data_IF_688173905249
#
_entry.id   IF_688173905249
#
_cell.length_a   1.000
_cell.length_b   1.000
_cell.length_c   1.000
_cell.angle_alpha   90.00
_cell.angle_beta   90.00
_cell.angle_gamma   90.00
#
_symmetry.space_group_name_H-M   'P 1'
#
loop_
_entity.id
_entity.type
_entity.pdbx_description
1 polymer ?
#
# COMPACT_ATOMS: atom_id res chain seq x y z
N UNK A 1 -21.30 11.07 2.88
CA UNK A 1 -20.93 9.86 4.19
C UNK A 1 -21.74 8.74 3.66
N UNK A 2 -20.84 7.38 3.59
CA UNK A 2 -20.96 6.22 3.59
C UNK A 2 -22.10 5.45 4.33
N UNK A 3 -23.80 5.90 4.32
CA UNK A 3 -24.40 4.74 5.33
C UNK A 3 -24.19 3.35 5.04
N UNK A 4 -23.56 2.98 4.94
CA UNK A 4 -23.48 1.29 3.92
C UNK A 4 -22.51 0.04 4.59
N UNK A 5 -21.55 0.90 5.51
CA UNK A 5 -20.90 -0.34 5.90
C UNK A 5 -21.25 -0.86 7.38
N UNK A 6 -22.31 -1.23 7.79
CA UNK A 6 -23.27 -1.97 8.50
C UNK A 6 -22.38 -3.14 9.19
N UNK A 7 -20.79 -2.85 10.03
CA UNK A 7 -20.31 -4.44 10.21
C UNK A 7 -18.67 -4.57 9.38
N UNK A 8 -19.01 -5.63 10.05
CA UNK A 8 -17.29 -6.18 9.38
C UNK A 8 -17.31 -6.59 7.71
N UNK A 9 -18.42 -7.06 7.34
CA UNK A 9 -19.09 -7.74 6.20
C UNK A 9 -18.91 -6.22 5.40
N UNK A 10 -19.98 -5.60 5.81
CA UNK A 10 -20.32 -3.87 5.12
C UNK A 10 -18.72 -3.61 4.54
N UNK A 11 -17.94 -3.17 5.61
CA UNK A 11 -16.65 -2.86 5.46
C UNK A 11 -15.62 -3.48 4.45
N UNK A 12 -15.49 -4.89 4.76
CA UNK A 12 -15.11 -5.90 3.79
C UNK A 12 -15.67 -5.33 2.15
N UNK A 13 -17.02 -5.76 1.79
CA UNK A 13 -17.29 -5.37 0.68
C UNK A 13 -17.15 -3.97 0.06
N UNK A 14 -17.40 -2.56 1.03
CA UNK A 14 -16.89 -1.69 0.55
C UNK A 14 -15.19 -1.38 0.39
N UNK A 15 -14.55 -1.38 0.77
CA UNK A 15 -13.13 -1.78 0.56
C UNK A 15 -12.62 -2.73 -0.35
N UNK A 16 -13.45 -3.73 -0.48
CA UNK A 16 -13.31 -4.36 -1.53
C UNK A 16 -13.34 -4.08 -3.07
N UNK A 17 -13.89 -2.99 -2.92
CA UNK A 17 -14.25 -2.15 -4.41
C UNK A 17 -13.28 -0.84 -4.54
N UNK A 18 -13.14 -0.30 -3.31
CA UNK A 18 -12.54 1.07 -3.20
C UNK A 18 -11.04 1.15 -3.53
N UNK A 19 -11.49 2.33 -4.47
CA UNK A 19 -10.23 2.52 -5.04
C UNK A 19 -8.88 3.12 -3.82
N UNK A 20 -7.93 2.25 -3.57
CA UNK A 20 -6.97 2.88 -2.67
C UNK A 20 -5.83 4.08 -2.70
N UNK A 21 -6.03 4.84 -1.88
CA UNK A 21 -5.82 5.96 -2.06
C UNK A 21 -3.95 5.75 -1.98
N UNK A 22 -3.15 6.55 -2.44
CA UNK A 22 -2.10 6.21 -1.80
C UNK A 22 -1.10 7.85 -1.44
N UNK A 23 0.12 7.58 -0.72
CA UNK A 23 1.21 8.56 -0.20
C UNK A 23 1.16 9.66 -1.27
N UNK A 24 1.26 10.89 -1.40
CA UNK A 24 1.34 11.87 -2.17
C UNK A 24 2.98 12.01 -2.34
N UNK A 25 3.67 11.56 -1.11
CA UNK A 25 5.29 11.14 -1.70
C UNK A 25 5.82 10.36 -2.48
N UNK A 26 4.69 9.24 -2.45
CA UNK A 26 5.40 7.86 -3.36
C UNK A 26 4.88 8.74 -4.69
N UNK A 27 3.45 9.17 -4.60
CA UNK A 27 3.39 9.58 -6.04
C UNK A 27 4.25 10.54 -6.83
N UNK A 28 5.11 11.36 -6.12
CA UNK A 28 6.17 12.37 -6.72
C UNK A 28 7.05 11.53 -6.55
N UNK A 29 7.34 10.57 -5.79
CA UNK A 29 8.94 9.30 -6.10
C UNK A 29 8.24 8.45 -7.09
N UNK A 30 7.43 8.23 -7.64
CA UNK A 30 7.33 7.43 -8.76
C UNK A 30 6.93 8.50 -10.22
N UNK A 31 6.97 9.73 -10.04
CA UNK A 31 6.34 11.15 -11.23
C UNK A 31 8.32 10.81 -11.30
N UNK A 32 8.86 11.47 -10.58
CA UNK A 32 10.08 11.82 -10.84
C UNK A 32 10.89 10.46 -11.58
N UNK A 33 10.50 9.50 -10.93
CA UNK A 33 11.16 8.28 -11.75
C UNK A 33 10.78 8.22 -12.89
N UNK A 34 9.18 8.59 -13.62
CA UNK A 34 9.00 8.04 -15.00
C UNK A 34 9.33 9.28 -15.66
N UNK A 35 9.76 10.60 -15.10
CA UNK A 35 10.21 11.58 -15.91
C UNK A 35 11.80 11.17 -16.26
N UNK A 36 12.51 10.32 -15.36
CA UNK A 36 13.75 10.38 -15.35
C UNK A 36 13.87 8.67 -16.34
N UNK A 37 14.29 8.33 -17.26
CA UNK A 37 14.82 7.22 -18.44
C UNK A 37 15.63 6.57 -17.33
N UNK A 38 16.70 7.30 -17.12
CA UNK A 38 18.06 6.76 -16.93
C UNK A 38 17.62 6.29 -15.33
N UNK A 39 16.74 6.83 -14.87
CA UNK A 39 16.74 6.26 -13.26
C UNK A 39 15.39 4.99 -13.40
N UNK A 40 14.62 4.94 -14.04
CA UNK A 40 13.54 4.14 -14.59
C UNK A 40 14.16 2.57 -14.91
N UNK A 41 13.99 1.80 -13.55
CA UNK A 41 14.52 0.35 -13.44
C UNK A 41 12.90 0.08 -12.42
N UNK A 42 13.04 -1.29 -13.05
CA UNK A 42 12.05 -2.21 -12.15
C UNK A 42 12.29 -1.98 -10.50
N UNK A 43 13.30 -1.93 -9.72
CA UNK A 43 14.07 -2.62 -8.44
C UNK A 43 13.68 -0.48 -7.89
N UNK A 44 14.14 0.57 -8.70
CA UNK A 44 13.91 1.23 -8.10
C UNK A 44 12.20 2.25 -7.74
N UNK A 45 11.40 1.32 -8.79
CA UNK A 45 9.79 1.18 -8.48
C UNK A 45 9.90 0.35 -7.23
N UNK A 46 9.64 -0.78 -7.23
CA UNK A 46 9.75 -1.49 -6.01
C UNK A 46 9.96 -1.11 -5.05
N UNK A 47 11.06 0.00 -5.18
CA UNK A 47 11.86 -0.14 -3.20
C UNK A 47 10.58 1.30 -2.90
N UNK A 48 10.02 2.35 -4.15
CA UNK A 48 9.15 3.29 -3.40
C UNK A 48 7.45 2.03 -3.50
N UNK A 49 7.33 1.51 -4.07
CA UNK A 49 5.89 0.47 -3.49
C UNK A 49 6.39 0.10 -2.53
N UNK A 50 7.36 0.10 -2.33
CA UNK A 50 7.48 -1.15 -1.17
C UNK A 50 7.73 -0.45 0.54
N UNK A 51 7.67 0.83 -0.04
CA UNK A 51 8.16 1.79 1.02
C UNK A 51 6.35 2.49 1.37
N UNK A 52 5.55 2.36 0.71
CA UNK A 52 4.26 2.58 0.81
C UNK A 52 3.30 1.51 0.80
N UNK A 53 2.88 1.24 2.13
CA UNK A 53 1.76 0.02 2.70
C UNK A 53 0.34 0.44 1.26
N UNK A 54 0.02 1.62 1.34
CA UNK A 54 -1.22 1.74 0.72
C UNK A 54 -0.89 1.34 -1.07
N UNK A 55 0.42 2.14 -1.78
CA UNK A 55 1.16 1.52 -2.64
C UNK A 55 0.74 -0.07 -3.19
N UNK A 56 1.81 -0.17 -2.30
CA UNK A 56 1.86 -2.09 -2.21
C UNK A 56 0.53 -2.75 -2.21
N UNK A 57 -0.70 -2.82 -1.68
CA UNK A 57 -1.56 -3.31 -1.80
C UNK A 57 -2.35 -2.73 -2.96
N UNK A 58 -2.51 -1.81 -3.38
CA UNK A 58 -2.89 -1.46 -4.63
C UNK A 58 -2.13 -2.46 -5.76
N UNK A 59 -0.92 -2.58 -5.75
CA UNK A 59 -0.21 -3.16 -6.56
C UNK A 59 -0.61 -4.53 -6.72
N UNK A 60 -0.38 -5.04 -5.12
CA UNK A 60 -1.12 -6.58 -5.39
C UNK A 60 -2.22 -6.76 -5.50
N UNK A 61 -3.84 -6.17 -5.37
CA UNK A 61 -4.56 -6.33 -5.46
C UNK A 61 -4.99 -6.17 -7.19
N UNK A 62 -4.20 -5.10 -7.55
CA UNK A 62 -4.17 -5.29 -9.28
C UNK A 62 -3.87 -6.91 -9.98
N UNK A 63 -2.62 -7.33 -9.17
CA UNK A 63 -1.90 -8.42 -9.76
C UNK A 63 -3.43 -9.50 -9.52
N UNK A 64 -3.94 -10.00 -8.49
CA UNK A 64 -5.00 -10.87 -8.21
C UNK A 64 -5.70 -10.41 -8.82
N UNK A 65 -6.55 -9.31 -9.26
CA UNK A 65 -7.88 -9.42 -10.22
C UNK A 65 -7.40 -9.65 -11.74
N UNK A 66 -6.10 -9.42 -12.29
CA UNK A 66 -5.57 -9.24 -13.35
C UNK A 66 -4.77 -11.01 -13.60
N UNK A 67 -5.11 -11.87 -12.41
CA UNK A 67 -4.21 -13.29 -12.75
C UNK A 67 -4.75 -14.19 -13.33
N UNK A 68 -3.78 -14.85 -14.75
CA UNK A 68 -3.93 -15.37 -15.45
C UNK A 68 -4.23 -16.76 -14.97
N UNK A 69 -5.88 -17.90 -15.07
CA UNK A 69 -5.72 -18.73 -14.65
C UNK A 69 -5.03 -20.22 -14.61
N UNK A 70 -3.54 -19.56 -15.54
CA UNK A 70 -2.70 -20.47 -15.70
C UNK A 70 -1.33 -20.32 -14.57
N UNK A 71 -1.49 -18.91 -13.91
CA UNK A 71 -0.56 -18.63 -12.95
C UNK A 71 -1.03 -19.51 -11.91
N UNK A 72 0.06 -20.25 -11.44
CA UNK A 72 -0.15 -21.48 -9.86
C UNK A 72 0.61 -20.74 -8.35
N UNK A 73 1.57 -19.64 -8.86
CA UNK A 73 2.35 -19.04 -8.03
C UNK A 73 1.44 -17.97 -7.44
N UNK A 74 1.54 -17.86 -6.39
CA UNK A 74 0.85 -16.82 -4.95
C UNK A 74 1.84 -15.65 -5.31
N UNK A 75 1.61 -14.51 -5.82
CA UNK A 75 2.37 -13.43 -5.67
C UNK A 75 2.88 -12.67 -4.46
N UNK A 76 3.72 -13.13 -3.60
CA UNK A 76 3.74 -12.61 -2.67
C UNK A 76 5.33 -11.61 -2.55
N UNK A 77 5.87 -11.37 -3.47
CA UNK A 77 7.13 -10.28 -3.80
C UNK A 77 6.78 -9.14 -5.43
N UNK A 78 6.89 -7.96 -4.70
CA UNK A 78 6.08 -6.88 -5.50
C UNK A 78 7.67 -6.56 -6.55
N UNK A 79 8.87 -7.29 -6.10
CA UNK A 79 9.65 -7.23 -7.99
C UNK A 79 9.57 -7.93 -8.93
N UNK A 80 9.40 -9.14 -8.29
CA UNK A 80 8.88 -9.81 -9.32
C UNK A 80 7.20 -9.67 -9.75
N UNK A 81 6.84 -9.38 -9.14
CA UNK A 81 5.26 -8.52 -9.67
C UNK A 81 5.30 -7.43 -10.81
N UNK A 82 6.35 -6.39 -10.22
CA UNK A 82 6.37 -5.17 -11.64
C UNK A 82 7.12 -5.85 -12.64
N UNK A 83 8.28 -7.22 -12.62
CA UNK A 83 8.96 -7.84 -13.73
C UNK A 83 7.93 -8.12 -14.46
N UNK A 84 7.32 -8.89 -13.91
CA UNK A 84 6.09 -9.58 -14.82
C UNK A 84 5.19 -8.95 -15.55
N UNK A 85 4.61 -7.49 -14.43
CA UNK A 85 3.64 -6.56 -15.09
C UNK A 85 4.55 -5.94 -16.07
N UNK A 86 5.93 -5.40 -16.03
CA UNK A 86 6.72 -4.09 -17.04
C UNK A 86 6.33 -2.95 -16.32
N UNK A 87 7.43 -1.95 -17.04
CA UNK A 87 7.09 -0.62 -16.54
C UNK A 87 6.12 -0.19 -17.54
N UNK A 88 5.82 0.07 -18.37
CA UNK A 88 5.28 0.65 -18.71
C UNK A 88 3.33 0.42 -18.49
N UNK A 89 2.89 -0.92 -18.20
CA UNK A 89 1.32 -1.24 -17.51
C UNK A 89 1.41 -0.74 -16.11
N UNK A 90 2.73 -0.90 -15.51
CA UNK A 90 2.28 -0.25 -13.98
C UNK A 90 2.14 1.01 -13.97
N UNK A 91 2.85 1.76 -14.65
CA UNK A 91 2.16 3.41 -14.57
C UNK A 91 0.75 3.74 -15.43
N UNK A 92 0.48 2.64 -16.55
CA UNK A 92 -1.17 2.80 -16.83
C UNK A 92 -2.19 2.06 -16.26
N UNK A 93 -1.75 1.49 -15.43
CA UNK A 93 -2.65 -0.07 -15.06
C UNK A 93 -3.27 -0.03 -13.45
N UNK A 94 -2.09 0.94 -13.00
CA UNK A 94 -1.59 0.74 -11.49
C UNK A 94 -1.27 2.62 -10.94
N UNK A 95 -2.19 3.60 -11.37
CA UNK A 95 -1.76 4.76 -11.00
C UNK A 95 -1.69 5.17 -9.53
N UNK A 96 -0.38 6.06 -9.67
CA UNK A 96 -0.43 6.93 -7.74
C UNK A 96 -1.14 8.00 -7.47
N UNK A 97 -2.87 7.08 -7.75
CA UNK A 97 -4.13 8.44 -7.42
C UNK A 97 -5.32 7.11 -7.12
N UNK A 98 -5.93 7.43 -5.92
CA UNK A 98 -6.06 8.80 -5.44
C UNK A 98 -4.94 9.09 -4.67
N UNK A 99 -5.03 10.33 -4.06
CA UNK A 99 -3.74 10.87 -2.97
C UNK A 99 -4.42 11.28 -1.81
N UNK A 100 -4.09 10.15 -0.72
CA UNK A 100 -4.54 10.45 1.09
C UNK A 100 -4.78 11.46 1.13
N UNK A 101 -3.61 12.51 1.20
CA UNK A 101 -3.77 14.02 1.60
C UNK A 101 -4.90 14.38 0.96
N UNK A 102 -5.46 14.17 -0.35
CA UNK A 102 -6.53 14.51 -0.90
C UNK A 102 -7.49 14.29 -0.49
N UNK A 103 -7.67 12.94 -0.35
CA UNK A 103 -9.07 12.38 0.64
C UNK A 103 -9.44 13.09 1.82
N UNK A 104 -7.96 13.37 2.41
CA UNK A 104 -8.36 13.80 4.14
C UNK A 104 -7.82 15.62 4.10
N UNK A 105 -8.23 16.10 3.03
CA UNK A 105 -8.40 17.39 3.06
C UNK A 105 -8.98 17.99 4.36
N UNK A 106 -10.12 17.71 3.98
CA UNK A 106 -11.42 18.11 5.15
C UNK A 106 -11.37 17.61 6.74
N UNK A 107 -10.18 16.41 6.29
CA UNK A 107 -9.97 16.18 8.07
C UNK A 107 -8.60 15.54 8.24
N UNK A 108 -8.24 17.34 8.13
CA UNK A 108 -6.87 17.21 8.50
C UNK A 108 -5.70 16.78 9.54
N UNK A 109 -6.76 16.81 10.47
CA UNK A 109 -6.71 15.69 11.98
C UNK A 109 -6.22 14.51 11.96
N UNK A 110 -6.89 13.82 11.33
CA UNK A 110 -6.46 12.29 10.77
C UNK A 110 -5.66 12.12 9.91
N UNK A 111 -4.92 13.11 9.38
CA UNK A 111 -3.54 13.06 8.77
C UNK A 111 -2.53 12.97 9.11
N UNK A 112 -1.71 13.17 10.67
CA UNK A 112 -0.76 13.02 11.34
C UNK A 112 -0.95 11.51 12.05
N UNK A 113 -1.94 11.12 12.48
CA UNK A 113 -2.87 9.47 13.19
C UNK A 113 -1.87 8.81 11.98
N UNK A 114 -2.69 8.97 10.57
CA UNK A 114 -2.23 7.66 9.70
C UNK A 114 -0.83 8.00 9.13
N UNK A 115 -0.09 8.72 9.44
CA UNK A 115 1.17 8.80 8.96
C UNK A 115 1.66 7.91 10.35
N UNK A 116 1.41 8.20 11.32
CA UNK A 116 2.30 7.50 12.60
C UNK A 116 1.74 6.23 12.06
N UNK A 117 0.60 5.40 11.97
CA UNK A 117 0.81 4.57 11.77
C UNK A 117 0.92 4.30 10.30
N UNK A 118 1.18 4.49 9.50
CA UNK A 118 2.48 4.28 8.00
C UNK A 118 3.53 3.83 8.47
N UNK A 119 3.71 4.86 9.26
CA UNK A 119 5.62 5.04 9.76
C UNK A 119 6.06 3.48 10.61
N UNK A 120 5.08 3.34 11.48
CA UNK A 120 5.05 2.21 12.40
C UNK A 120 5.42 1.21 11.34
N UNK A 121 3.97 0.83 10.87
CA UNK A 121 4.38 -0.01 9.87
C UNK A 121 5.40 -0.54 9.26
N UNK A 122 6.01 0.45 8.73
CA UNK A 122 7.18 0.74 7.31
C UNK A 122 8.61 0.11 8.65
N UNK A 123 8.96 0.83 10.02
CA UNK A 123 9.48 0.21 10.93
C UNK A 123 9.34 -0.74 11.22
N UNK A 124 8.33 -1.78 11.57
CA UNK A 124 8.01 -3.19 11.85
C UNK A 124 8.87 -3.95 10.73
N UNK A 125 8.54 -3.42 9.15
CA UNK A 125 8.34 -3.78 8.22
C UNK A 125 10.07 -4.28 8.20
N UNK A 126 11.13 -2.97 8.11
CA UNK A 126 12.21 -3.20 8.41
C UNK A 126 13.12 -3.77 9.23
N UNK A 127 12.77 -4.45 10.60
CA UNK A 127 13.15 -4.85 11.85
C UNK A 127 12.81 -6.27 11.24
N UNK A 128 11.41 -6.68 10.21
CA UNK A 128 11.81 -8.08 10.03
C UNK A 128 12.94 -8.35 9.02
N UNK A 129 12.63 -7.26 8.23
CA UNK A 129 13.28 -8.02 7.18
C UNK A 129 14.91 -7.85 7.56
N UNK A 130 15.16 -6.96 8.13
CA UNK A 130 16.73 -7.03 9.18
C UNK A 130 16.80 -8.79 9.61
N UNK A 131 16.05 -8.83 10.29
CA UNK A 131 15.71 -9.78 11.32
C UNK A 131 15.80 -11.09 10.33
N UNK A 132 15.11 -11.56 9.34
CA UNK A 132 14.92 -12.47 8.76
C UNK A 132 16.31 -12.81 7.69
N UNK A 133 16.96 -11.80 7.04
CA UNK A 133 18.44 -11.56 6.71
C UNK A 133 19.36 -12.27 7.62
N UNK A 134 19.38 -12.10 9.26
CA UNK A 134 20.14 -12.40 9.94
C UNK A 134 20.15 -14.23 10.12
N UNK A 135 19.21 -14.63 10.01
CA UNK A 135 18.08 -15.78 10.05
C UNK A 135 18.45 -16.66 9.02
N UNK A 136 18.61 -15.94 7.46
CA UNK A 136 19.21 -16.16 6.07
C UNK A 136 18.18 -16.97 5.98
N UNK A 137 17.01 -16.52 6.43
CA UNK A 137 15.24 -16.90 5.48
C UNK A 137 15.52 -16.21 3.80
N UNK A 138 15.45 -17.40 3.13
CA UNK A 138 15.08 -17.00 1.56
C UNK A 138 13.95 -16.22 1.18
N UNK A 139 13.06 -15.73 1.75
CA UNK A 139 12.13 -15.32 1.76
C UNK A 139 11.75 -13.71 2.18
N UNK A 140 13.12 -13.47 2.83
CA UNK A 140 13.27 -12.08 3.26
C UNK A 140 12.69 -11.30 3.22
N UNK A 141 11.87 -10.71 1.59
CA UNK A 141 11.53 -10.03 1.14
C UNK A 141 9.74 -10.05 1.42
N UNK A 142 9.28 -11.13 1.00
CA UNK A 142 7.86 -12.13 1.47
C UNK A 142 7.67 -11.83 3.36
N UNK A 143 8.30 -11.96 4.03
CA UNK A 143 8.32 -10.93 5.03
C UNK A 143 8.60 -9.85 5.48
N UNK A 144 9.46 -9.07 4.58
CA UNK A 144 8.96 -7.45 4.86
C UNK A 144 7.61 -6.93 4.25
N UNK A 145 6.82 -7.51 3.14
CA UNK A 145 5.98 -7.28 2.62
C UNK A 145 4.54 -7.28 3.38
N UNK A 146 4.83 -8.74 4.28
CA UNK A 146 3.60 -9.25 5.07
C UNK A 146 3.79 -8.45 6.16
N UNK A 147 4.83 -8.13 7.16
CA UNK A 147 5.02 -7.37 8.43
C UNK A 147 4.20 -5.45 7.71
N UNK A 148 4.65 -5.13 6.25
CA UNK A 148 4.31 -4.04 6.11
C UNK A 148 3.15 -3.59 6.05
N UNK A 149 2.02 -4.80 5.45
CA UNK A 149 0.62 -4.82 5.54
C UNK A 149 0.23 -5.29 6.83
N UNK A 150 0.51 -5.62 7.94
CA UNK A 150 -0.03 -5.82 9.25
C UNK A 150 -0.81 -5.01 9.54
N UNK A 151 -0.76 -3.22 9.45
CA UNK A 151 -1.52 -2.49 9.95
C UNK A 151 -2.07 -1.71 9.08
N UNK A 152 -2.69 -2.73 7.69
CA UNK A 152 -3.35 -1.76 6.26
C UNK A 152 -4.57 -1.90 6.47
N UNK A 153 -5.37 -2.51 7.69
CA UNK A 153 -6.34 -2.24 8.04
C UNK A 153 -7.02 -0.91 8.96
N UNK A 154 -5.90 -0.52 9.46
CA UNK A 154 -6.11 0.28 10.40
C UNK A 154 -5.67 2.09 9.34
N UNK A 155 -4.58 1.66 8.33
CA UNK A 155 -4.10 2.72 7.86
C UNK A 155 -5.49 3.46 6.54
N UNK A 156 -6.21 1.80 6.23
CA UNK A 156 -7.04 2.12 5.29
C UNK A 156 -8.66 2.72 5.79
N UNK A 157 -8.95 2.48 7.51
CA UNK A 157 -10.18 2.98 7.86
C UNK A 157 -9.75 4.84 8.51
N UNK A 158 -8.64 5.36 8.50
CA UNK A 158 -7.75 6.46 8.81
C UNK A 158 -8.50 7.10 7.21
N UNK A 159 -8.18 6.66 6.21
CA UNK A 159 -8.83 7.14 5.22
C UNK A 159 -9.82 7.26 4.42
N UNK A 160 -10.71 6.24 4.84
CA UNK A 160 -12.32 6.03 4.39
C UNK A 160 -13.23 6.42 5.42
N UNK A 161 -12.85 6.60 6.86
CA UNK A 161 -13.57 6.68 8.19
C UNK A 161 -13.07 7.21 8.99
N UNK A 162 -12.20 8.62 8.75
CA UNK A 162 -11.47 9.45 9.46
C UNK A 162 -11.50 9.58 10.72
N UNK A 163 -13.11 10.53 10.79
CA UNK A 163 -14.39 10.75 11.81
C UNK A 163 -14.28 9.18 12.77
N UNK A 164 -14.59 8.91 12.55
CA UNK A 164 -14.66 7.83 13.14
C UNK A 164 -13.59 6.79 14.25
N UNK A 165 -12.25 6.97 13.26
CA UNK A 165 -11.16 7.02 13.87
C UNK A 165 -10.31 7.54 14.91
N UNK A 166 -11.00 9.10 14.57
CA UNK A 166 -10.63 9.97 15.48
C UNK A 166 -11.24 10.29 16.87
N UNK A 167 -12.41 9.48 16.71
CA UNK A 167 -13.67 9.17 18.42
C UNK A 167 -12.69 8.12 18.99
N UNK A 168 -12.05 7.06 18.00
CA UNK A 168 -11.64 6.02 18.58
C UNK A 168 -9.90 6.00 19.47
N UNK A 169 -9.55 7.48 18.11
CA UNK A 169 -8.18 7.73 19.32
C UNK A 169 -8.18 8.60 20.88
N UNK A 170 -9.74 9.52 20.42
CA UNK A 170 -10.23 10.19 21.90
C UNK A 170 -10.07 9.53 23.09
N UNK A 171 -10.55 7.84 22.82
CA UNK A 171 -10.96 7.23 24.14
C UNK A 171 -9.48 6.20 24.39
N UNK A 172 -8.61 6.40 23.79
CA UNK A 172 -7.29 5.20 24.10
C UNK A 172 -6.62 6.62 25.15
#
# INVERSE_FOLDING_TARGET
MSQHAKGLAGWLAYLGEADIPVLKSSARALERLHADESLLNPRSIANVVTDDPLMTVKLLRFMQTHKHRNQTHELVDVKQALLMMGVEPFFRDVPASPLVEDMLKDHLDALLPLLHTVRRAQHSAYYAYDWALRLHDLHAEEVHVSTLLSHVAEILMWCFSPVQMLDILRLQ
#
